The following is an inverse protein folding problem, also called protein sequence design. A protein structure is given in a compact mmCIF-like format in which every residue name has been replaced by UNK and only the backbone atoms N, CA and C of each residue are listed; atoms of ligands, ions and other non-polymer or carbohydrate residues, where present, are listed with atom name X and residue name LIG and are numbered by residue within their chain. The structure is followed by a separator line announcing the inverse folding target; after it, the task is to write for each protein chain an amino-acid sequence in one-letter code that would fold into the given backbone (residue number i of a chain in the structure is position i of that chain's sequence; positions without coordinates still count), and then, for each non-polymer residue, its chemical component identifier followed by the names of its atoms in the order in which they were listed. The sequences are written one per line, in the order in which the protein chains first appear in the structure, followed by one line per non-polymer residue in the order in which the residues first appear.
data_IF_998513657641
#
_entry.id   IF_998513657641
#
_cell.length_a   1.000
_cell.length_b   1.000
_cell.length_c   1.000
_cell.angle_alpha   90.00
_cell.angle_beta   90.00
_cell.angle_gamma   90.00
#
_symmetry.space_group_name_H-M   'P 1'
#
loop_
_entity.id
_entity.type
_entity.pdbx_description
1 polymer ?
#
# COMPACT_ATOMS: atom_id res chain seq x y z
N UNK A 1 4.74 8.91 -10.09
CA UNK A 1 3.31 9.26 -10.50
C UNK A 1 2.41 8.05 -11.06
N UNK A 2 1.69 8.05 -10.27
CA UNK A 2 0.78 7.28 -10.87
C UNK A 2 -0.95 7.88 -11.33
N UNK A 3 -1.25 7.90 -12.80
CA UNK A 3 -2.38 8.44 -13.30
C UNK A 3 -3.61 7.09 -13.54
N UNK A 4 -4.60 7.11 -12.76
CA UNK A 4 -6.02 6.36 -13.18
C UNK A 4 -6.77 7.68 -14.10
N UNK A 5 -7.54 6.41 -15.76
CA UNK A 5 -7.86 7.42 -16.20
C UNK A 5 -9.58 6.42 -16.23
N UNK A 6 -10.36 7.17 -15.78
CA UNK A 6 -11.75 6.47 -16.40
C UNK A 6 -11.89 5.12 -16.03
N UNK A 7 -11.56 4.19 -15.29
CA UNK A 7 -11.28 3.01 -15.42
C UNK A 7 -12.75 2.09 -14.69
N UNK A 8 -12.71 1.14 -14.93
CA UNK A 8 -13.65 0.08 -14.70
C UNK A 8 -13.72 -1.25 -14.88
N UNK A 9 -14.24 -1.83 -13.72
CA UNK A 9 -13.45 -3.84 -13.61
C UNK A 9 -14.57 -4.14 -12.79
N UNK A 10 -15.03 -5.42 -13.37
CA UNK A 10 -15.60 -6.33 -12.77
C UNK A 10 -15.08 -7.65 -12.51
N UNK A 11 -15.34 -8.15 -11.59
CA UNK A 11 -14.86 -10.05 -11.33
C UNK A 11 -16.51 -10.74 -12.15
N UNK A 12 -16.30 -11.09 -13.23
CA UNK A 12 -17.46 -11.69 -14.08
C UNK A 12 -18.14 -10.53 -14.23
N UNK A 13 -19.36 -10.88 -14.20
CA UNK A 13 -20.51 -9.43 -14.37
C UNK A 13 -20.55 -8.66 -13.33
N UNK A 14 -19.97 -8.76 -12.43
CA UNK A 14 -20.08 -8.49 -10.87
C UNK A 14 -19.06 -6.88 -11.03
N UNK A 15 -19.57 -5.59 -11.03
CA UNK A 15 -19.01 -4.46 -11.20
C UNK A 15 -18.68 -4.42 -9.77
N UNK A 16 -17.18 -4.15 -9.85
CA UNK A 16 -16.32 -3.22 -8.45
C UNK A 16 -15.59 -2.31 -8.76
N UNK A 17 -15.47 -1.80 -9.46
CA UNK A 17 -14.66 -0.66 -10.17
C UNK A 17 -15.35 0.20 -11.35
N UNK A 18 -16.01 1.55 -10.89
CA UNK A 18 -17.04 2.23 -11.86
C UNK A 18 -16.22 3.86 -11.72
N UNK A 19 -16.03 3.81 -13.03
CA UNK A 19 -15.11 5.06 -13.46
C UNK A 19 -14.41 6.45 -12.48
N UNK A 20 -13.53 5.23 -11.79
CA UNK A 20 -12.39 5.94 -11.36
C UNK A 20 -11.52 6.71 -12.12
N UNK A 21 -11.11 8.01 -12.01
CA UNK A 21 -9.97 8.91 -12.14
C UNK A 21 -9.78 9.33 -11.27
N UNK A 22 -8.22 9.81 -11.08
CA UNK A 22 -7.23 9.88 -10.20
C UNK A 22 -5.76 10.01 -10.28
N UNK A 23 -5.34 11.21 -9.69
CA UNK A 23 -3.79 11.37 -10.10
C UNK A 23 -3.21 11.02 -8.53
N UNK A 24 -2.65 10.23 -8.38
CA UNK A 24 -1.45 10.12 -6.76
C UNK A 24 -0.28 10.75 -7.58
N UNK A 25 0.16 11.98 -6.88
CA UNK A 25 1.37 12.36 -6.63
C UNK A 25 2.71 12.26 -6.53
N UNK A 26 3.60 12.53 -7.14
CA UNK A 26 4.81 11.81 -6.38
C UNK A 26 5.38 12.19 -4.90
N UNK A 27 5.91 11.18 -4.55
CA UNK A 27 5.85 11.30 -3.10
C UNK A 27 4.78 11.54 -2.33
N UNK A 28 3.94 11.49 -2.39
CA UNK A 28 2.79 11.69 -1.33
C UNK A 28 2.60 9.91 -0.52
N UNK A 29 1.61 10.53 0.50
CA UNK A 29 0.99 9.14 1.41
C UNK A 29 -0.26 9.10 1.15
N UNK A 30 -0.62 8.27 0.62
CA UNK A 30 -2.60 8.52 0.10
C UNK A 30 -3.02 7.23 0.81
N UNK A 31 -4.06 7.67 1.90
CA UNK A 31 -4.71 6.74 1.97
C UNK A 31 -6.10 6.20 1.40
N UNK A 32 -5.92 5.07 1.01
CA UNK A 32 -7.43 4.77 -0.15
C UNK A 32 -8.61 3.76 0.99
N UNK A 33 -9.65 5.02 1.28
CA UNK A 33 -10.39 4.25 2.73
C UNK A 33 -11.84 3.83 2.06
N UNK A 34 -12.74 3.29 2.70
CA UNK A 34 -13.52 2.94 3.10
C UNK A 34 -14.42 1.71 3.06
N UNK A 35 -15.55 1.34 3.52
CA UNK A 35 -16.37 0.43 3.52
C UNK A 35 -15.77 -1.06 3.12
N UNK A 36 -15.99 -2.34 3.53
CA UNK A 36 -15.95 -3.42 3.41
C UNK A 36 -15.99 -3.72 1.84
N UNK A 37 -15.99 -4.15 0.81
CA UNK A 37 -15.94 -4.30 -0.39
C UNK A 37 -16.37 -2.93 -1.24
N UNK A 38 -16.02 -1.71 -0.93
CA UNK A 38 -15.70 -0.86 -1.93
C UNK A 38 -14.59 -0.71 -2.99
N UNK A 39 -14.12 -1.69 -3.27
CA UNK A 39 -13.00 -1.76 -4.33
C UNK A 39 -11.37 -1.64 -3.87
N UNK A 40 -11.27 -1.26 -2.46
CA UNK A 40 -9.73 -0.86 -2.11
C UNK A 40 -8.75 -1.73 -2.81
N UNK A 41 -8.67 -2.94 -2.27
CA UNK A 41 -7.84 -4.14 -2.57
C UNK A 41 -7.79 -4.15 -4.47
N UNK A 42 -9.24 -3.86 -4.70
CA UNK A 42 -9.39 -4.04 -6.42
C UNK A 42 -8.50 -3.06 -6.88
N UNK A 43 -8.79 -1.71 -6.35
CA UNK A 43 -8.06 -0.83 -7.26
C UNK A 43 -6.42 -1.05 -6.83
N UNK A 44 -6.47 -1.31 -5.99
CA UNK A 44 -4.46 -1.40 -5.45
C UNK A 44 -4.08 -2.57 -6.65
N UNK A 45 -4.32 -3.64 -6.87
CA UNK A 45 -4.60 -4.28 -8.12
C UNK A 45 -4.16 -4.34 -9.38
N UNK A 46 -5.53 -3.20 -9.82
CA UNK A 46 -5.48 -2.32 -11.41
C UNK A 46 -4.07 -1.68 -11.20
N UNK A 47 -3.84 -1.30 -10.19
CA UNK A 47 -2.16 -0.10 -10.04
C UNK A 47 -1.36 -0.67 -10.01
N UNK A 48 -1.43 -2.08 -9.62
CA UNK A 48 -0.22 -2.93 -9.80
C UNK A 48 0.05 -3.80 -11.62
N UNK A 49 -1.27 -3.60 -12.18
CA UNK A 49 -1.29 -4.09 -13.15
C UNK A 49 -1.56 -6.06 -12.90
N UNK A 50 -1.82 -6.48 -11.86
CA UNK A 50 -2.33 -7.81 -11.04
C UNK A 50 -3.81 -8.12 -11.59
N UNK A 51 -4.41 -6.89 -11.94
CA UNK A 51 -5.91 -6.71 -12.48
C UNK A 51 -5.81 -5.86 -13.56
N UNK A 52 -6.29 -6.52 -14.88
CA UNK A 52 -6.72 -5.04 -15.99
C UNK A 52 -7.98 -4.75 -16.06
N UNK A 53 -8.06 -3.58 -15.98
CA UNK A 53 -9.27 -2.65 -16.27
C UNK A 53 -10.17 -3.28 -17.70
N UNK A 54 -11.56 -3.18 -17.37
CA UNK A 54 -12.27 -3.56 -18.70
C UNK A 54 -11.89 -2.14 -19.61
N UNK A 55 -12.07 -0.84 -18.90
CA UNK A 55 -11.83 -0.16 -20.03
C UNK A 55 -11.50 1.05 -19.26
N UNK A 56 -10.50 2.27 -19.49
CA UNK A 56 -10.08 3.19 -19.45
C UNK A 56 -8.09 2.69 -18.89
N UNK A 57 -7.40 3.22 -18.26
CA UNK A 57 -6.31 3.02 -18.15
C UNK A 57 -5.90 3.21 -16.96
N UNK A 58 -4.77 2.82 -16.68
CA UNK A 58 -3.58 3.27 -15.34
C UNK A 58 -2.08 3.49 -16.56
N UNK A 59 -1.77 4.70 -15.97
CA UNK A 59 -0.14 5.31 -16.02
C UNK A 59 0.67 5.49 -14.77
N UNK A 60 1.87 4.85 -15.37
CA UNK A 60 3.06 5.39 -14.51
C UNK A 60 3.94 6.31 -15.03
N UNK A 61 4.33 7.24 -14.76
CA UNK A 61 4.87 8.38 -15.41
C UNK A 61 4.78 8.64 -17.06
N UNK A 62 3.21 9.01 -17.30
CA UNK A 62 2.66 8.39 -18.49
C UNK A 62 2.49 7.44 -19.63
N UNK A 63 3.53 6.43 -18.97
CA UNK A 63 3.29 4.90 -19.56
C UNK A 63 2.17 4.32 -19.03
N UNK A 64 1.43 3.80 -19.95
CA UNK A 64 0.43 2.36 -19.86
C UNK A 64 0.92 1.53 -19.12
N UNK A 65 0.63 1.40 -17.92
CA UNK A 65 1.56 0.05 -16.95
C UNK A 65 0.46 -1.45 -17.41
N UNK A 66 -0.59 -1.33 -18.84
CA UNK A 66 -0.80 -2.63 -19.89
C UNK A 66 0.14 -2.68 -20.36
N UNK A 67 0.92 -1.91 -21.03
CA UNK A 67 2.28 -1.66 -21.75
C UNK A 67 3.34 -2.53 -21.69
N UNK A 68 3.64 -2.40 -20.06
CA UNK A 68 4.97 -2.89 -19.51
C UNK A 68 4.53 -4.25 -18.96
N UNK A 69 6.28 -5.06 -19.13
CA UNK A 69 6.35 -6.49 -18.54
C UNK A 69 6.11 -6.68 -17.30
N UNK A 70 5.53 -7.48 -16.26
CA UNK A 70 5.76 -7.73 -15.07
C UNK A 70 7.29 -7.06 -14.58
N UNK A 71 8.35 -7.59 -15.18
CA UNK A 71 9.62 -7.01 -14.81
C UNK A 71 9.73 -5.48 -14.64
N UNK A 72 9.13 -5.05 -15.50
CA UNK A 72 9.35 -3.54 -15.90
C UNK A 72 8.28 -2.80 -14.96
N UNK A 73 7.30 -3.21 -14.31
CA UNK A 73 6.65 -3.37 -13.13
C UNK A 73 7.11 -3.10 -11.68
N UNK A 74 7.67 -4.62 -11.71
CA UNK A 74 8.28 -4.68 -10.39
C UNK A 74 9.42 -4.09 -9.93
N UNK A 75 10.22 -3.56 -11.05
CA UNK A 75 11.29 -2.20 -10.88
C UNK A 75 10.65 -1.28 -10.62
N UNK A 76 9.53 -0.78 -10.52
CA UNK A 76 8.79 0.83 -10.47
C UNK A 76 8.00 0.69 -9.59
N UNK A 77 7.55 -0.46 -9.15
CA UNK A 77 6.08 -0.41 -8.03
C UNK A 77 6.14 -2.00 -7.24
N UNK A 78 6.79 -1.14 -6.07
CA UNK A 78 7.04 -2.51 -4.77
C UNK A 78 5.21 -2.63 -4.19
N UNK A 79 5.36 -4.13 -4.41
CA UNK A 79 3.96 -4.27 -3.79
C UNK A 79 3.78 -5.14 -2.11
N UNK A 80 3.02 -4.71 -1.00
CA UNK A 80 2.42 -5.84 -0.27
C UNK A 80 1.20 -5.78 -0.07
N UNK A 81 1.37 -7.60 -0.15
CA UNK A 81 -0.62 -7.46 -0.27
C UNK A 81 -0.85 -8.15 1.41
N UNK A 82 -2.33 -7.72 1.19
CA UNK A 82 -3.13 -8.00 2.92
C UNK A 82 -2.32 -9.17 3.28
N UNK A 83 -2.43 -10.56 2.83
CA UNK A 83 -2.06 -11.58 3.13
C UNK A 83 -1.26 -12.72 2.20
N UNK A 84 -0.29 -13.12 3.11
CA UNK A 84 0.83 -14.09 2.48
C UNK A 84 0.51 -15.56 3.19
N UNK A 85 -0.32 -16.60 2.80
CA UNK A 85 -0.76 -17.14 2.87
C UNK A 85 0.67 -18.33 2.46
N UNK A 86 0.96 -19.56 2.80
CA UNK A 86 1.98 -20.47 2.60
C UNK A 86 3.55 -19.62 2.46
N UNK A 87 4.19 -19.27 3.06
CA UNK A 87 5.17 -18.44 3.29
C UNK A 87 6.22 -20.14 3.64
N UNK A 88 6.76 -20.17 2.20
CA UNK A 88 8.03 -21.31 2.27
C UNK A 88 8.67 -21.09 3.40
N UNK A 89 9.46 -22.02 3.78
CA UNK A 89 10.40 -22.06 5.00
C UNK A 89 11.46 -21.38 4.15
N UNK A 90 11.91 -20.26 4.50
CA UNK A 90 13.06 -19.29 4.12
C UNK A 90 13.95 -18.32 5.31
N UNK A 91 14.48 -18.23 5.22
CA UNK A 91 15.16 -17.14 6.38
C UNK A 91 15.04 -15.91 5.83
N UNK A 92 15.07 -14.52 7.03
CA UNK A 92 14.58 -13.46 6.44
C UNK A 92 15.36 -12.71 5.09
N UNK A 93 16.53 -12.89 5.05
CA UNK A 93 17.35 -12.06 4.64
C UNK A 93 17.39 -13.04 2.51
N UNK A 94 16.60 -14.42 3.00
CA UNK A 94 16.44 -15.12 1.54
C UNK A 94 15.16 -14.45 1.20
N UNK A 95 14.06 -14.42 1.86
CA UNK A 95 12.81 -13.63 1.63
C UNK A 95 13.23 -11.93 1.18
N UNK A 96 13.63 -11.03 1.69
CA UNK A 96 14.06 -9.61 1.28
C UNK A 96 15.15 -9.75 -0.28
N UNK A 97 15.23 -11.03 -0.59
CA UNK A 97 16.18 -11.01 -1.56
C UNK A 97 15.80 -11.31 -2.82
N UNK A 98 14.72 -11.80 -2.20
CA UNK A 98 13.34 -11.78 -3.53
C UNK A 98 12.82 -11.00 -4.08
N UNK A 99 12.96 -9.60 -3.37
CA UNK A 99 13.03 -8.49 -4.02
C UNK A 99 13.70 -7.85 -5.32
N UNK A 100 14.69 -8.70 -5.32
CA UNK A 100 16.00 -8.32 -6.35
C UNK A 100 15.59 -9.09 -7.32
N UNK A 101 14.89 -10.03 -7.55
CA UNK A 101 14.38 -10.84 -8.41
C UNK A 101 14.19 -10.31 -10.01
N UNK A 102 13.71 -8.66 -9.99
CA UNK A 102 13.29 -7.93 -11.63
C UNK A 102 14.82 -7.28 -11.92
N UNK A 103 16.05 -7.82 -11.04
CA UNK A 103 17.42 -7.34 -11.59
C UNK A 103 18.07 -8.44 -11.85
N UNK A 104 17.70 -9.52 -10.99
CA UNK A 104 18.18 -11.15 -11.57
C UNK A 104 18.28 -11.69 -12.60
N UNK A 105 19.25 -12.17 -13.47
CA UNK A 105 18.78 -12.80 -14.39
C UNK A 105 19.29 -14.33 -14.13
N UNK A 106 20.02 -15.10 -13.48
CA UNK A 106 20.52 -16.63 -13.06
C UNK A 106 20.41 -16.75 -11.35
N UNK A 107 21.53 -16.00 -11.17
CA UNK A 107 21.62 -15.92 -9.62
C UNK A 107 22.16 -14.42 -9.38
N UNK A 108 21.71 -14.14 -7.43
CA UNK A 108 22.22 -13.05 -6.72
C UNK A 108 23.37 -12.86 -6.98
N UNK A 109 23.75 -11.51 -7.26
CA UNK A 109 24.99 -10.71 -7.55
C UNK A 109 25.47 -10.05 -5.53
N UNK A 110 26.76 -9.95 -6.05
CA UNK A 110 27.48 -9.14 -4.77
C UNK A 110 26.23 -8.03 -4.41
N UNK A 111 26.03 -7.03 -5.73
CA UNK A 111 25.18 -5.92 -5.35
C UNK A 111 23.77 -6.07 -4.86
N UNK A 112 22.93 -7.76 -4.83
CA UNK A 112 21.21 -7.59 -4.79
C UNK A 112 22.05 -8.08 -2.79
N UNK A 113 22.76 -8.99 -3.11
CA UNK A 113 23.47 -9.08 -1.54
C UNK A 113 23.24 -8.29 -0.40
N UNK A 114 24.19 -6.76 -1.24
CA UNK A 114 24.51 -5.74 -0.93
C UNK A 114 23.09 -4.59 -0.14
N UNK A 115 22.71 -4.56 -1.37
CA UNK A 115 20.94 -4.05 -1.26
C UNK A 115 20.09 -4.70 0.06
N UNK A 116 20.12 -5.88 -0.31
CA UNK A 116 19.10 -6.54 0.73
C UNK A 116 19.77 -6.36 1.92
N UNK A 117 21.12 -6.62 2.31
CA UNK A 117 21.76 -6.65 3.83
C UNK A 117 21.55 -4.71 4.15
N UNK A 118 21.71 -3.84 3.85
CA UNK A 118 21.87 -2.50 3.55
C UNK A 118 20.00 -2.17 4.28
N UNK A 119 19.59 -2.95 3.66
CA UNK A 119 17.56 -2.78 4.02
C UNK A 119 17.13 -3.53 4.87
N UNK A 120 17.96 -4.40 5.25
CA UNK A 120 17.71 -5.12 6.65
C UNK A 120 18.19 -4.20 7.50
N UNK A 121 19.25 -3.43 7.92
CA UNK A 121 19.56 -2.86 8.79
C UNK A 121 18.95 -1.65 8.94
N UNK A 122 18.46 -1.01 8.02
CA UNK A 122 18.01 0.15 7.63
C UNK A 122 15.88 -0.15 8.47
N UNK A 123 15.80 -1.73 8.63
CA UNK A 123 14.24 -1.77 9.26
C UNK A 123 14.91 -2.75 10.12
N UNK A 124 15.76 -2.29 10.79
CA UNK A 124 16.70 -3.22 12.05
C UNK A 124 15.84 -4.45 12.33
N UNK A 125 16.94 -5.45 11.29
CA UNK A 125 16.08 -6.80 10.87
C UNK A 125 17.29 -7.91 10.48
N UNK A 126 18.14 -6.75 10.54
CA UNK A 126 19.54 -7.83 10.86
C UNK A 126 19.78 -8.62 11.81
N UNK A 127 19.50 -8.49 12.74
CA UNK A 127 19.94 -9.36 14.07
C UNK A 127 18.88 -10.77 14.17
N UNK A 128 18.03 -10.45 13.54
CA UNK A 128 16.96 -11.93 12.54
C UNK A 128 16.86 -12.45 11.24
N UNK A 129 18.06 -11.67 10.66
CA UNK A 129 18.63 -12.06 9.19
C UNK A 129 18.16 -13.60 8.91
N UNK A 130 19.00 -14.34 9.52
CA UNK A 130 18.87 -16.09 9.41
C UNK A 130 18.33 -16.21 9.86
N UNK A 131 16.97 -15.90 10.92
CA UNK A 131 15.87 -16.83 11.10
C UNK A 131 14.62 -17.29 10.34
N UNK A 132 13.98 -18.06 10.83
CA UNK A 132 12.99 -18.56 9.15
C UNK A 132 11.90 -17.70 9.70
N UNK A 133 11.29 -17.07 8.71
CA UNK A 133 10.39 -16.20 8.54
C UNK A 133 9.01 -16.66 8.90
N UNK A 134 8.65 -18.14 9.23
CA UNK A 134 7.43 -18.28 10.02
C UNK A 134 7.77 -18.36 11.86
N UNK A 135 8.92 -18.26 12.09
CA UNK A 135 9.09 -18.17 13.41
C UNK A 135 8.82 -16.44 14.23
N UNK A 136 8.89 -15.74 12.90
CA UNK A 136 8.92 -14.02 13.24
C UNK A 136 6.70 -14.06 14.03
N UNK A 137 7.41 -12.97 15.05
CA UNK A 137 5.77 -12.21 15.23
C UNK A 137 5.43 -11.51 14.16
N UNK A 138 3.97 -11.13 13.86
CA UNK A 138 2.66 -10.44 12.86
C UNK A 138 3.73 -9.33 12.48
N UNK A 139 3.89 -8.30 13.07
CA UNK A 139 4.56 -7.24 12.71
C UNK A 139 6.34 -7.21 12.48
N UNK A 140 6.97 -8.62 13.03
CA UNK A 140 8.22 -8.41 12.81
C UNK A 140 7.84 -8.99 10.84
N UNK A 141 7.15 -10.18 10.84
CA UNK A 141 6.87 -10.76 9.74
C UNK A 141 6.55 -9.22 8.30
N UNK A 142 5.71 -8.62 8.71
CA UNK A 142 4.87 -7.69 8.04
C UNK A 142 6.18 -6.73 7.41
N UNK A 143 7.13 -6.40 8.39
CA UNK A 143 8.52 -5.20 8.20
C UNK A 143 8.93 -5.90 7.24
N UNK A 144 9.33 -7.41 7.06
CA UNK A 144 10.29 -7.97 6.18
C UNK A 144 9.43 -8.09 4.82
N UNK A 145 8.34 -8.16 4.89
CA UNK A 145 7.45 -7.98 3.60
C UNK A 145 7.85 -6.87 2.38
N UNK A 146 7.54 -5.73 3.98
CA UNK A 146 8.12 -4.27 3.51
C UNK A 146 9.51 -4.64 2.76
N UNK A 147 10.32 -4.81 3.42
CA UNK A 147 11.61 -4.98 3.19
C UNK A 147 11.79 -5.47 2.12
N UNK A 148 11.11 -7.15 1.56
CA UNK A 148 11.30 -7.13 0.32
C UNK A 148 10.58 -6.39 -0.90
N UNK A 149 9.80 -5.60 -0.70
CA UNK A 149 9.28 -4.60 -1.56
C UNK A 149 10.32 -3.31 -1.58
N UNK A 150 11.01 -2.84 -0.59
CA UNK A 150 12.00 -1.86 -0.70
C UNK A 150 13.15 -2.56 -1.39
N UNK A 151 13.30 -3.67 -1.40
CA UNK A 151 14.69 -4.52 -1.78
C UNK A 151 14.44 -4.24 -3.39
N UNK A 152 13.54 -4.00 -3.79
CA UNK A 152 13.33 -3.71 -5.52
C UNK A 152 13.27 -1.78 -5.84
N UNK A 153 13.79 -1.30 -5.15
CA UNK A 153 13.82 0.11 -5.07
C UNK A 153 13.08 0.79 -5.85
N UNK A 154 11.70 0.57 -5.65
CA UNK A 154 10.79 1.54 -6.29
C UNK A 154 10.54 2.32 -6.14
N UNK A 155 9.78 3.28 -7.09
CA UNK A 155 9.65 4.82 -7.09
C UNK A 155 7.82 4.49 -6.37
N UNK A 156 7.08 3.68 -6.14
CA UNK A 156 5.81 3.75 -6.09
C UNK A 156 5.56 2.68 -4.97
N UNK A 157 5.60 2.52 -3.30
CA UNK A 157 5.09 1.15 -2.49
C UNK A 157 3.21 1.29 -2.47
N UNK A 158 2.64 -0.07 -2.93
CA UNK A 158 1.51 -0.28 -3.18
C UNK A 158 1.39 -0.89 -1.64
N UNK A 159 -0.04 -0.50 -0.86
CA UNK A 159 0.03 -1.49 0.91
C UNK A 159 -1.65 -2.17 0.30
N UNK A 160 -1.54 -3.26 0.42
CA UNK A 160 -3.18 -3.54 1.13
C UNK A 160 -3.32 -4.51 2.54
N UNK A 161 -3.53 -3.55 3.13
CA UNK A 161 -3.99 -3.18 4.62
C UNK A 161 -2.70 -3.61 5.58
N UNK A 162 -1.69 -3.20 5.09
CA UNK A 162 -0.69 -3.66 6.07
C UNK A 162 0.16 -3.82 7.08
N UNK A 163 -1.61 -2.94 7.90
CA UNK A 163 -1.08 -2.92 9.83
C UNK A 163 -2.72 -3.88 10.05
N UNK A 164 -3.40 -4.93 9.42
CA UNK A 164 -4.55 -5.71 9.99
C UNK A 164 -3.53 -6.59 10.60
N UNK A 165 -4.55 -6.96 11.63
CA UNK A 165 -3.80 -8.09 13.13
C UNK A 165 -2.47 -8.11 13.37
N UNK A 166 -1.67 -6.37 13.37
CA UNK A 166 -0.66 -6.37 14.42
C UNK A 166 -1.18 -5.40 15.34
N UNK A 167 -0.53 -5.50 16.48
CA UNK A 167 -0.94 -4.39 17.63
C UNK A 167 -0.62 -3.26 17.14
N UNK A 168 -1.24 -2.66 18.37
CA UNK A 168 -1.20 -1.13 18.37
C UNK A 168 0.46 -0.86 17.94
N UNK A 169 1.70 -0.89 19.16
CA UNK A 169 3.07 -0.91 18.97
C UNK A 169 3.60 -0.99 17.42
N UNK A 170 3.18 -2.21 17.06
CA UNK A 170 3.60 -2.63 15.72
C UNK A 170 3.11 -1.99 14.01
N UNK A 171 2.07 -1.56 14.54
CA UNK A 171 1.11 -0.92 13.48
C UNK A 171 1.45 0.87 13.72
N UNK A 172 2.61 1.65 14.59
CA UNK A 172 2.70 2.52 14.79
C UNK A 172 3.72 2.42 14.01
N UNK A 173 4.95 1.43 14.49
CA UNK A 173 5.90 1.45 13.79
C UNK A 173 5.80 1.51 12.59
N UNK A 174 5.21 0.67 11.83
CA UNK A 174 4.92 0.53 10.63
C UNK A 174 4.35 1.93 9.85
N UNK A 175 3.60 2.95 10.41
CA UNK A 175 3.14 3.75 10.07
C UNK A 175 4.54 5.00 10.29
N UNK A 176 5.16 4.88 10.82
CA UNK A 176 6.10 6.08 11.40
C UNK A 176 7.70 5.75 10.11
N UNK A 177 7.46 4.35 10.01
CA UNK A 177 8.46 3.86 8.66
C UNK A 177 8.22 4.08 7.13
N UNK A 178 6.85 4.04 6.74
CA UNK A 178 6.20 4.76 5.67
C UNK A 178 6.05 6.14 5.18
N UNK A 179 5.64 6.39 6.68
CA UNK A 179 5.89 8.17 7.00
C UNK A 179 7.79 8.75 6.32
N UNK A 180 8.38 8.35 6.92
CA UNK A 180 10.13 8.07 6.85
C UNK A 180 9.99 8.07 5.19
N UNK A 181 9.61 7.00 4.69
CA UNK A 181 9.69 6.57 3.35
C UNK A 181 9.35 7.84 2.46
N UNK A 182 7.92 8.06 2.59
CA UNK A 182 7.25 9.51 1.86
C UNK A 182 7.99 10.86 1.92
N UNK A 183 8.57 11.02 3.22
CA UNK A 183 9.59 12.32 3.34
C UNK A 183 10.56 12.19 2.33
N UNK A 184 11.16 10.90 2.00
CA UNK A 184 12.29 10.86 1.17
C UNK A 184 12.46 10.45 -0.13
N UNK A 185 10.60 11.36 -0.68
CA UNK A 185 10.08 11.40 -1.87
C UNK A 185 9.63 9.87 -2.34
N UNK A 186 9.49 8.49 -1.86
CA UNK A 186 8.51 7.57 -2.07
C UNK A 186 7.07 8.10 -2.42
N UNK A 187 6.50 7.71 -3.57
CA UNK A 187 4.98 7.43 -3.30
C UNK A 187 4.33 6.08 -2.80
N UNK A 188 3.52 6.64 -1.73
CA UNK A 188 3.12 5.55 -1.35
C UNK A 188 1.49 5.71 -1.02
N UNK A 189 1.10 4.33 -1.62
CA UNK A 189 -0.62 4.40 -1.70
C UNK A 189 -0.82 2.92 -0.82
N UNK A 190 -1.64 3.20 0.13
CA UNK A 190 -2.42 2.10 1.07
C UNK A 190 -4.00 2.24 1.38
N UNK A 191 -4.07 0.80 1.13
CA UNK A 191 -5.65 0.59 1.48
C UNK A 191 -5.48 0.07 2.93
N UNK A 192 -6.42 0.97 3.82
CA UNK A 192 -6.70 1.24 4.72
C UNK A 192 -8.06 1.11 5.36
N UNK A 193 -8.48 0.68 6.58
CA UNK A 193 -9.90 0.57 6.89
C UNK A 193 -10.14 1.72 8.56
N UNK A 194 -8.67 1.95 9.52
CA UNK A 194 -8.75 2.97 10.41
C UNK A 194 -8.88 4.10 9.93
N UNK A 195 -9.77 5.04 10.30
CA UNK A 195 -9.82 6.50 10.02
C UNK A 195 -8.77 7.06 10.62
N UNK A 196 -8.71 6.80 11.77
CA UNK A 196 -8.04 7.50 12.91
C UNK A 196 -6.15 7.02 12.84
N UNK A 197 -5.84 6.52 12.19
CA UNK A 197 -4.41 6.12 11.69
C UNK A 197 -3.89 6.78 10.44
N UNK A 198 -4.55 6.26 9.43
CA UNK A 198 -5.02 7.40 8.06
C UNK A 198 -4.79 8.94 8.42
N UNK A 199 -5.58 9.56 9.43
CA UNK A 199 -5.70 10.85 9.57
C UNK A 199 -4.29 11.37 10.49
N UNK A 200 -3.57 10.29 11.63
CA UNK A 200 -2.26 10.74 11.78
C UNK A 200 -1.03 10.83 11.05
N UNK A 201 -0.80 10.01 9.68
CA UNK A 201 0.24 9.84 8.72
C UNK A 201 -0.28 10.03 7.38
N UNK A 202 -1.11 10.31 7.27
CA UNK A 202 -1.56 10.10 5.98
C UNK A 202 -1.75 11.69 5.30
N UNK A 203 -1.20 12.35 4.04
CA UNK A 203 -1.39 13.47 3.33
C UNK A 203 -2.67 13.91 2.85
N UNK A 204 -2.72 12.55 1.82
CA UNK A 204 -4.00 12.73 0.87
C UNK A 204 -5.01 11.40 1.73
N UNK A 205 -6.40 11.19 1.20
CA UNK A 205 -7.61 10.73 1.58
C UNK A 205 -8.14 10.55 0.26
N UNK A 206 -8.39 9.22 -0.30
CA UNK A 206 -9.25 8.63 -1.03
C UNK A 206 -10.18 7.71 -0.97
N UNK A 207 -11.93 8.29 -0.28
CA UNK A 207 -12.72 7.19 -0.25
C UNK A 207 -13.76 7.07 -0.96
N UNK A 208 -13.62 5.57 -1.05
CA UNK A 208 -14.46 4.32 -1.91
C UNK A 208 -15.60 4.22 -1.30
N UNK A 209 -16.71 4.16 -1.93
CA UNK A 209 -17.84 3.96 -1.47
C UNK A 209 -18.44 3.06 -3.59
N UNK A 210 -19.01 2.11 -3.25
CA UNK A 210 -19.87 1.15 -4.14
C UNK A 210 -18.48 1.41 -5.89
N UNK A 211 -17.27 1.44 -5.51
CA UNK A 211 -16.53 0.97 -6.87
C UNK A 211 -16.15 2.78 -7.01
N UNK A 212 -16.66 3.45 -6.89
CA UNK A 212 -16.95 4.91 -6.89
C UNK A 212 -16.18 6.41 -5.88
N UNK A 213 -14.95 6.65 -6.65
CA UNK A 213 -14.42 8.14 -5.85
C UNK A 213 -16.02 9.08 -5.15
N UNK A 214 -16.11 8.80 -3.49
CA UNK A 214 -16.66 9.34 -2.76
C UNK A 214 -16.00 10.53 -2.46
N UNK A 215 -15.40 10.78 -1.96
CA UNK A 215 -14.58 11.73 -1.31
C UNK A 215 -13.02 11.80 -1.45
N UNK A 216 -12.54 12.99 -2.05
CA UNK A 216 -11.00 12.80 -1.76
C UNK A 216 -10.74 14.37 -1.42
N UNK A 217 -9.46 14.51 -1.07
CA UNK A 217 -8.64 15.73 -0.31
C UNK A 217 -7.34 15.43 0.60
N UNK A 218 -7.47 16.32 1.49
CA UNK A 218 -6.59 16.23 2.40
C UNK A 218 -7.77 15.87 3.71
N UNK A 219 -7.01 16.12 5.06
CA UNK A 219 -7.74 16.07 6.11
C UNK A 219 -8.88 16.85 6.51
N UNK A 220 -9.30 17.83 5.70
CA UNK A 220 -10.44 18.72 5.75
C UNK A 220 -11.91 18.29 5.05
N UNK A 221 -11.24 17.13 3.99
CA UNK A 221 -12.46 16.46 3.66
C UNK A 221 -13.41 15.43 4.21
N UNK A 222 -13.03 15.79 5.44
CA UNK A 222 -13.64 14.77 6.55
C UNK A 222 -15.04 15.79 7.05
N UNK A 223 -16.51 14.89 7.00
CA UNK A 223 -17.27 15.74 7.54
C UNK A 223 -18.43 14.51 8.13
N UNK A 224 -19.03 14.96 9.84
CA UNK A 224 -19.47 13.44 9.94
C UNK A 224 -20.72 13.26 9.29
N UNK A 225 -21.76 14.09 8.30
CA UNK A 225 -22.79 13.63 7.54
C UNK A 225 -22.23 12.55 6.36
N UNK A 226 -20.74 13.11 5.53
CA UNK A 226 -20.38 12.29 4.39
C UNK A 226 -20.08 10.87 5.30
N UNK A 227 -19.42 10.62 6.35
CA UNK A 227 -18.74 9.47 6.75
C UNK A 227 -20.46 8.71 7.30
N UNK A 228 -20.95 9.23 7.76
CA UNK A 228 -22.49 8.46 8.13
C UNK A 228 -23.29 8.20 7.25
N UNK A 229 -23.48 8.86 5.59
CA UNK A 229 -23.73 8.14 4.75
C UNK A 229 -22.77 6.83 4.18
N UNK A 230 -21.24 6.87 3.84
CA UNK A 230 -20.53 6.04 3.60
C UNK A 230 -20.32 4.91 4.41
N UNK A 231 -20.32 4.74 5.71
CA UNK A 231 -19.96 4.17 6.72
C UNK A 231 -21.27 3.52 7.29
N UNK A 232 -22.25 4.30 7.31
CA UNK A 232 -24.05 3.64 7.75
C UNK A 232 -23.46 3.50 9.19
N UNK A 233 -23.13 4.52 9.92
CA UNK A 233 -22.46 4.32 11.21
C UNK A 233 -23.00 6.01 11.63
N UNK A 234 -23.30 6.39 12.99
CA UNK A 234 -23.12 7.68 13.61
C UNK A 234 -21.66 8.18 13.88
N UNK A 235 -21.43 9.05 13.34
CA UNK A 235 -19.78 9.24 13.91
C UNK A 235 -19.21 10.73 14.14
N UNK A 236 -18.73 11.10 15.21
CA UNK A 236 -18.53 12.65 15.55
C UNK A 236 -16.89 12.65 15.11
N UNK A 237 -16.78 13.87 15.08
CA UNK A 237 -15.10 14.23 14.50
C UNK A 237 -14.99 15.58 15.56
N UNK A 238 -13.52 15.31 16.37
CA UNK A 238 -13.01 16.00 17.81
C UNK A 238 -12.15 16.44 17.01
N UNK A 239 -11.80 18.00 17.17
CA UNK A 239 -10.15 18.56 16.74
C UNK A 239 -10.00 19.02 18.18
N UNK A 240 -8.77 18.66 18.44
CA UNK A 240 -7.71 18.79 19.72
C UNK A 240 -6.06 19.13 19.26
N UNK A 241 -6.22 20.45 19.35
CA UNK A 241 -4.90 21.05 18.22
C UNK A 241 -4.44 20.71 16.60
N UNK A 242 -3.68 20.23 16.66
CA UNK A 242 -3.00 19.96 15.36
C UNK A 242 -4.37 17.87 15.21
N UNK A 243 -4.74 17.58 16.12
CA UNK A 243 -5.18 15.87 15.59
C UNK A 243 -6.37 15.96 15.46
N UNK A 244 -7.05 15.05 14.47
CA UNK A 244 -8.77 15.40 14.38
C UNK A 244 -8.69 13.68 14.35
N UNK A 245 -9.79 12.98 15.25
CA UNK A 245 -10.45 12.21 16.06
C UNK A 245 -12.05 11.74 15.41
N UNK A 246 -11.93 10.66 14.69
CA UNK A 246 -13.24 9.86 14.14
C UNK A 246 -13.51 9.11 15.78
N UNK A 247 -14.71 8.87 15.87
CA UNK A 247 -15.54 8.46 17.26
C UNK A 247 -16.91 7.65 16.38
N UNK A 248 -17.16 6.48 16.81
CA UNK A 248 -18.27 6.29 16.65
C UNK A 248 -19.47 6.77 17.85
N UNK A 249 -20.62 7.56 17.66
CA UNK A 249 -21.98 8.32 17.93
C UNK A 249 -22.40 7.73 18.77
#
# INVERSE_FOLDING_TARGET
MIEVKNIYFSYNSTPVINGITHLFEKGSFTAILGPNGSGKTTLIRLLNNILKPKSGEVLLDRMPVGNMTARQIAKLIGYVPQFQNNIFPATVFDTVLLGRNPYIRWNPGEKDKAITSEILVRLHLDDIALKDINHLSGGQRQRVFIARALAQQPSVILLDEPTANLDIRYQHEVFELLSELSRSGMTIIMAIHDLNQALNFCHEFLILDNGKIAVKGDKNIFSEEQLERIYKVRVRIFKEKDHTYILPG
#
